data_IF_706141077318
#
_entry.id   IF_706141077318
#
_cell.length_a   1.000
_cell.length_b   1.000
_cell.length_c   1.000
_cell.angle_alpha   90.00
_cell.angle_beta   90.00
_cell.angle_gamma   90.00
#
_symmetry.space_group_name_H-M   'P 1'
#
loop_
_entity.id
_entity.type
_entity.pdbx_description
1 polymer ?
#
# COMPACT_ATOMS: atom_id res chain seq x y z
N UNK A 1 34.90 -9.44 -25.16
CA UNK A 1 34.67 -8.93 -23.61
C UNK A 1 32.90 -8.68 -24.04
N UNK A 2 31.58 -9.55 -23.75
CA UNK A 2 30.26 -9.46 -23.78
C UNK A 2 29.88 -8.76 -22.61
N UNK A 3 29.16 -7.43 -22.34
CA UNK A 3 29.19 -6.77 -21.45
C UNK A 3 28.03 -7.55 -20.67
N UNK A 4 27.50 -7.93 -20.07
CA UNK A 4 26.35 -8.63 -19.21
C UNK A 4 25.25 -7.92 -19.37
N UNK A 5 24.50 -7.70 -19.57
CA UNK A 5 23.16 -6.44 -19.80
C UNK A 5 22.30 -7.29 -18.64
N UNK A 6 22.47 -6.59 -17.01
CA UNK A 6 22.09 -6.86 -16.01
C UNK A 6 20.42 -6.60 -17.01
N UNK A 7 19.41 -7.47 -16.28
CA UNK A 7 17.84 -7.68 -16.67
C UNK A 7 17.82 -6.14 -16.01
N UNK A 8 17.42 -4.80 -16.36
CA UNK A 8 17.02 -3.96 -15.79
C UNK A 8 15.56 -4.53 -14.79
N UNK A 9 16.37 -4.26 -13.51
CA UNK A 9 15.18 -4.46 -12.37
C UNK A 9 14.06 -4.35 -12.20
N UNK A 10 12.86 -4.52 -13.19
CA UNK A 10 11.64 -4.26 -13.55
C UNK A 10 10.57 -3.95 -12.33
N UNK A 11 11.09 -2.45 -12.44
CA UNK A 11 10.16 -1.73 -10.77
C UNK A 11 8.75 -2.14 -11.28
N UNK A 12 8.50 -2.76 -10.53
CA UNK A 12 7.03 -2.96 -10.23
C UNK A 12 5.84 -2.08 -9.28
N UNK A 13 4.54 -1.46 -9.24
CA UNK A 13 3.97 -1.21 -8.21
C UNK A 13 4.03 -2.21 -7.31
N UNK A 14 3.94 -3.07 -7.29
CA UNK A 14 3.70 -4.62 -6.39
C UNK A 14 5.40 -4.35 -5.74
N UNK A 15 6.27 -4.24 -6.42
CA UNK A 15 7.90 -4.37 -5.49
C UNK A 15 7.72 -3.01 -4.78
N UNK A 16 7.50 -2.29 -5.43
CA UNK A 16 6.93 -0.52 -4.78
C UNK A 16 6.73 -0.56 -3.20
N UNK A 17 5.13 -1.54 -3.47
CA UNK A 17 4.43 -1.34 -1.94
C UNK A 17 5.02 -2.50 -0.99
N UNK A 18 5.71 -3.34 -1.87
CA UNK A 18 6.41 -3.90 -0.91
C UNK A 18 7.51 -3.63 -0.34
N UNK A 19 8.66 -2.89 -0.98
CA UNK A 19 9.55 -2.14 -0.11
C UNK A 19 9.00 -0.96 0.93
N UNK A 20 7.93 -0.30 0.50
CA UNK A 20 7.49 0.57 1.55
C UNK A 20 6.84 0.38 2.55
N UNK A 21 6.39 -1.04 2.39
CA UNK A 21 5.88 -1.79 3.61
C UNK A 21 6.65 -2.36 4.65
N UNK A 22 7.97 -3.05 3.91
CA UNK A 22 8.90 -3.31 4.68
C UNK A 22 9.63 -1.87 5.12
N UNK A 23 9.81 -0.76 4.85
CA UNK A 23 10.70 0.30 5.71
C UNK A 23 9.61 0.68 6.26
N UNK A 24 8.56 0.59 6.35
CA UNK A 24 7.33 0.96 7.94
C UNK A 24 6.84 -0.09 8.61
N UNK A 25 7.63 -1.41 8.67
CA UNK A 25 7.41 -2.03 9.42
C UNK A 25 8.69 -1.86 10.59
N UNK A 26 9.94 -1.43 10.39
CA UNK A 26 10.92 -1.16 10.87
C UNK A 26 10.84 0.78 11.67
N UNK A 27 9.59 0.60 11.97
CA UNK A 27 9.40 2.04 12.42
C UNK A 27 8.60 1.91 14.44
N UNK A 28 9.30 2.18 14.70
CA UNK A 28 8.76 2.51 16.22
C UNK A 28 7.31 2.58 16.15
N UNK A 29 6.15 1.67 16.51
CA UNK A 29 5.01 1.56 16.40
C UNK A 29 4.59 1.79 18.47
N UNK A 30 3.96 2.84 18.80
CA UNK A 30 4.01 3.36 19.99
C UNK A 30 2.57 3.15 20.33
N UNK A 31 1.37 3.17 19.16
CA UNK A 31 -0.02 2.82 19.52
C UNK A 31 -0.23 2.15 20.79
N UNK A 32 -1.26 2.03 21.38
CA UNK A 32 -2.21 1.58 22.24
C UNK A 32 -2.82 1.24 22.55
N UNK A 33 -3.85 0.30 22.47
CA UNK A 33 -5.87 0.32 23.00
C UNK A 33 -6.40 -0.19 21.20
N UNK A 34 -7.43 0.84 21.08
CA UNK A 34 -8.25 0.16 19.72
C UNK A 34 -7.65 0.62 18.71
N UNK A 35 -6.52 1.49 18.45
CA UNK A 35 -5.65 1.83 17.26
C UNK A 35 -5.16 1.32 16.83
N UNK A 36 -4.50 0.12 16.92
CA UNK A 36 -3.77 -1.16 16.54
C UNK A 36 -4.60 -2.17 16.66
N UNK A 37 -5.86 -1.60 15.85
CA UNK A 37 -6.81 -2.77 14.65
C UNK A 37 -6.37 -2.98 13.84
N UNK A 38 -5.35 -2.02 12.89
CA UNK A 38 -4.72 -1.79 11.60
C UNK A 38 -3.12 -2.05 12.18
N UNK A 39 -2.85 -3.27 11.35
CA UNK A 39 -0.79 -3.02 11.13
C UNK A 39 -0.71 -1.63 10.99
N UNK A 40 0.72 -1.10 11.47
CA UNK A 40 1.04 0.64 11.16
C UNK A 40 1.24 0.14 9.65
N UNK A 41 1.87 -0.82 9.07
CA UNK A 41 1.73 -1.26 7.83
C UNK A 41 0.30 -0.84 6.74
N UNK A 42 -0.50 -1.05 7.46
CA UNK A 42 -2.21 -1.04 6.40
C UNK A 42 -2.32 0.22 6.87
N UNK A 43 -2.21 0.67 7.67
CA UNK A 43 -2.45 2.36 8.34
C UNK A 43 -1.50 3.25 7.26
N UNK A 44 -0.04 3.15 7.07
CA UNK A 44 0.86 4.09 6.09
C UNK A 44 0.21 3.48 4.86
N UNK A 45 0.51 2.11 4.41
CA UNK A 45 -0.53 2.07 2.84
C UNK A 45 -1.99 3.12 2.34
N UNK A 46 -2.76 2.76 3.89
CA UNK A 46 -3.91 3.42 3.32
C UNK A 46 -3.38 5.34 3.23
N UNK A 47 -2.34 5.70 3.83
CA UNK A 47 -2.28 6.72 3.74
C UNK A 47 -1.68 7.21 2.28
N UNK A 48 -0.96 6.60 2.29
CA UNK A 48 -0.05 6.37 0.86
C UNK A 48 -0.74 6.29 -0.16
N UNK A 49 -1.56 5.60 -0.52
CA UNK A 49 -2.72 5.17 -1.54
C UNK A 49 -3.02 6.25 -2.25
N UNK A 50 -3.22 7.55 -0.89
CA UNK A 50 -4.42 8.72 -1.37
C UNK A 50 -3.52 9.37 -2.57
N UNK A 51 -2.25 9.11 -3.02
CA UNK A 51 -1.39 10.05 -4.16
C UNK A 51 -1.37 9.04 -5.26
N UNK A 52 -2.17 8.43 -5.45
CA UNK A 52 -2.88 7.52 -6.44
C UNK A 52 -3.97 7.70 -6.68
N UNK A 53 -5.16 8.21 -5.90
CA UNK A 53 -6.37 7.68 -6.03
C UNK A 53 -6.85 9.52 -6.16
N UNK A 54 -7.61 9.31 -7.07
CA UNK A 54 -8.65 10.41 -7.26
C UNK A 54 -10.01 11.03 -6.51
N UNK A 55 -9.59 11.00 -5.22
CA UNK A 55 -10.51 11.42 -4.12
C UNK A 55 -9.68 11.90 -2.83
N UNK A 56 -10.52 12.73 -2.22
CA UNK A 56 -9.54 13.31 -1.27
C UNK A 56 -9.35 12.40 -0.15
N UNK A 57 -9.89 11.42 -0.20
CA UNK A 57 -9.86 10.39 0.95
C UNK A 57 -9.78 8.60 0.25
N UNK A 58 -8.51 8.22 1.02
CA UNK A 58 -8.69 7.16 0.99
C UNK A 58 -10.19 6.10 1.30
N UNK A 59 -10.63 5.72 2.35
CA UNK A 59 -11.61 5.36 2.36
C UNK A 59 -12.85 5.82 1.41
N UNK A 60 -12.95 7.07 1.22
CA UNK A 60 -14.20 7.49 0.32
C UNK A 60 -13.81 6.77 -0.96
N UNK A 61 -13.12 6.49 -1.46
CA UNK A 61 -11.91 5.97 -2.63
C UNK A 61 -12.35 4.74 -2.96
N UNK A 62 -12.12 3.74 -1.43
CA UNK A 62 -12.37 2.74 -1.26
C UNK A 62 -13.81 2.28 -1.25
N UNK A 63 -14.94 2.71 -0.26
CA UNK A 63 -16.41 2.91 -0.31
C UNK A 63 -17.17 2.66 -1.57
N UNK A 64 -16.28 3.72 -2.29
CA UNK A 64 -16.67 4.26 -3.75
C UNK A 64 -16.69 2.89 -4.62
N UNK A 65 -15.39 2.46 -4.88
CA UNK A 65 -14.85 1.06 -5.83
C UNK A 65 -16.09 -0.18 -5.41
N UNK A 66 -15.71 -0.61 -3.78
CA UNK A 66 -16.28 -1.08 -3.50
C UNK A 66 -17.89 -1.64 -3.70
N UNK A 67 -18.64 -0.24 -3.60
CA UNK A 67 -19.54 0.07 -4.11
C UNK A 67 -20.05 -0.29 -5.50
N UNK A 68 -19.05 0.28 -6.00
CA UNK A 68 -19.18 0.20 -7.62
C UNK A 68 -18.98 -1.30 -8.36
N UNK A 69 -17.85 -1.69 -7.96
CA UNK A 69 -17.34 -2.25 -8.88
C UNK A 69 -17.24 -4.07 -7.60
N UNK A 70 -17.76 -3.96 -6.90
CA UNK A 70 -17.26 -5.20 -5.76
C UNK A 70 -16.26 -5.83 -4.81
N UNK A 71 -15.20 -4.60 -5.95
CA UNK A 71 -14.09 -4.51 -4.97
C UNK A 71 -13.36 -3.25 -5.04
N UNK A 72 -11.81 -3.32 -4.12
CA UNK A 72 -11.60 -2.00 -4.23
C UNK A 72 -9.85 -2.36 -3.91
N UNK A 73 -8.92 -1.23 -4.21
CA UNK A 73 -8.00 -0.96 -3.93
C UNK A 73 -7.06 -1.61 -2.67
N UNK A 74 -7.80 -1.27 -1.95
CA UNK A 74 -7.19 -1.57 -0.27
C UNK A 74 -6.36 -2.89 -0.22
N UNK A 75 -8.06 -3.68 -0.76
CA UNK A 75 -7.46 -5.08 -0.51
C UNK A 75 -6.67 -6.07 -1.93
N UNK A 76 -7.16 -5.15 -2.90
CA UNK A 76 -6.24 -6.09 -3.98
C UNK A 76 -4.84 -5.76 -4.86
N UNK A 77 -4.72 -3.97 -4.19
CA UNK A 77 -3.36 -3.37 -4.34
C UNK A 77 -2.20 -3.19 -2.92
N UNK A 78 -3.02 -2.99 -2.00
CA UNK A 78 -1.91 -2.52 -0.74
C UNK A 78 -2.38 -3.68 -0.23
N UNK A 79 -3.40 -4.99 -0.39
CA UNK A 79 -3.35 -6.08 0.55
C UNK A 79 -3.76 -6.17 2.11
N UNK A 80 -4.49 -4.87 2.15
CA UNK A 80 -5.16 -4.88 3.26
C UNK A 80 -6.37 -5.55 3.82
N UNK A 81 -6.13 -5.75 5.32
CA UNK A 81 -6.82 -7.13 5.86
C UNK A 81 -7.87 -6.25 7.06
#
# INVERSE_FOLDING_TARGET
MRRSKSDPKLFTFDKLVDYFRSVIKEFPDKRIGNNTRYSIEDAAAGAFSVFFTQSPSFLAFQKAMQEKKGKNNAQTLFGMH
#
